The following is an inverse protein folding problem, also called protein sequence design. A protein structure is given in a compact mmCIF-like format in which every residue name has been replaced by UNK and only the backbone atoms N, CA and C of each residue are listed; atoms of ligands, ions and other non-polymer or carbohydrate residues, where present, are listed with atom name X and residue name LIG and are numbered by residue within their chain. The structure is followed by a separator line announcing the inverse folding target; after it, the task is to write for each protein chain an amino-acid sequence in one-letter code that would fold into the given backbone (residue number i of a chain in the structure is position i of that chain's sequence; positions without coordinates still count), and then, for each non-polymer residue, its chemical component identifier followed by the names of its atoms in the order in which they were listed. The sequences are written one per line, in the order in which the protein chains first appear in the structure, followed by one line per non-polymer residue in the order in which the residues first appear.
data_IF_053569257112
#
_entry.id   IF_053569257112
#
_cell.length_a   1.000
_cell.length_b   1.000
_cell.length_c   1.000
_cell.angle_alpha   90.00
_cell.angle_beta   90.00
_cell.angle_gamma   90.00
#
_symmetry.space_group_name_H-M   'P 1'
#
loop_
_entity.id
_entity.type
_entity.pdbx_description
1 polymer ?
#
# COMPACT_ATOMS: atom_id res chain seq x y z
N UNK A 1 -7.11 13.70 52.45
CA UNK A 1 -7.62 14.22 51.10
C UNK A 1 -6.69 13.48 49.72
N UNK A 2 -7.00 12.43 49.36
CA UNK A 2 -6.59 12.05 48.21
C UNK A 2 -7.04 10.61 47.66
N UNK A 3 -8.36 10.48 48.19
CA UNK A 3 -9.09 9.64 47.42
C UNK A 3 -10.17 9.99 46.36
N UNK A 4 -10.60 11.72 46.33
CA UNK A 4 -10.88 12.04 45.41
C UNK A 4 -10.83 12.32 44.32
N UNK A 5 -9.30 12.67 44.36
CA UNK A 5 -8.60 13.00 42.65
C UNK A 5 -8.61 11.66 41.81
N UNK A 6 -8.82 10.39 42.32
CA UNK A 6 -8.75 9.32 41.61
C UNK A 6 -10.20 9.08 40.96
N UNK A 7 -10.84 9.47 41.48
CA UNK A 7 -12.55 9.27 41.07
C UNK A 7 -13.21 10.19 39.97
N UNK A 8 -12.13 11.54 39.56
CA UNK A 8 -12.51 12.04 38.51
C UNK A 8 -11.58 12.26 37.49
N UNK A 9 -10.93 10.94 37.61
CA UNK A 9 -10.04 10.53 36.38
C UNK A 9 -10.61 9.88 35.27
N UNK A 10 -11.97 9.07 35.95
CA UNK A 10 -12.21 7.41 35.77
C UNK A 10 -13.79 7.79 34.96
N UNK A 11 -14.37 9.42 35.13
CA UNK A 11 -15.32 9.67 34.76
C UNK A 11 -15.65 10.87 32.88
N UNK A 12 -13.77 10.92 32.83
CA UNK A 12 -13.72 11.28 31.35
C UNK A 12 -13.90 9.55 30.26
N UNK A 13 -14.90 9.10 30.85
CA UNK A 13 -15.31 7.86 29.25
C UNK A 13 -16.23 8.99 28.94
N UNK A 14 -15.41 9.70 27.50
CA UNK A 14 -15.91 10.38 26.44
C UNK A 14 -16.39 9.51 25.79
N UNK A 15 -17.58 9.22 25.86
CA UNK A 15 -18.75 8.75 25.04
C UNK A 15 -18.31 9.57 23.64
N UNK A 16 -17.38 9.77 23.05
CA UNK A 16 -17.94 10.29 21.59
C UNK A 16 -19.07 9.72 21.49
N UNK A 17 -20.05 10.45 20.83
CA UNK A 17 -21.01 10.65 20.66
C UNK A 17 -20.55 9.86 18.60
N UNK A 18 -20.99 8.46 18.84
CA UNK A 18 -20.21 8.37 17.27
C UNK A 18 -21.41 8.72 16.25
N UNK A 19 -21.25 9.58 16.18
CA UNK A 19 -21.78 10.50 14.81
C UNK A 19 -21.78 9.88 13.94
N UNK A 20 -22.56 9.56 12.53
CA UNK A 20 -22.83 8.77 11.60
C UNK A 20 -21.53 9.53 10.40
N UNK A 21 -21.27 11.52 11.03
CA UNK A 21 -20.50 11.54 10.14
C UNK A 21 -18.51 11.35 10.87
N UNK A 22 -18.92 11.22 11.83
CA UNK A 22 -17.32 10.63 12.42
C UNK A 22 -17.19 9.11 11.83
N UNK A 23 -18.08 8.29 11.45
CA UNK A 23 -18.09 7.17 10.86
C UNK A 23 -17.19 7.39 9.05
N UNK A 24 -18.09 8.17 8.77
CA UNK A 24 -18.14 8.12 7.48
C UNK A 24 -16.44 9.18 6.92
N UNK A 25 -15.99 9.53 7.50
CA UNK A 25 -14.77 10.22 8.01
C UNK A 25 -13.65 9.12 8.21
N UNK A 26 -13.94 8.53 9.42
CA UNK A 26 -13.20 7.47 9.66
C UNK A 26 -12.79 6.44 8.72
N UNK A 27 -14.01 6.23 7.60
CA UNK A 27 -13.95 5.10 6.94
C UNK A 27 -13.14 5.73 5.57
N UNK A 28 -13.58 7.08 5.42
CA UNK A 28 -12.72 7.49 4.16
C UNK A 28 -11.19 7.51 4.55
N UNK A 29 -10.68 7.87 5.53
CA UNK A 29 -9.37 8.26 6.28
C UNK A 29 -8.53 6.51 5.51
N UNK A 30 -9.41 5.49 6.29
CA UNK A 30 -9.20 3.85 6.21
C UNK A 30 -9.22 3.79 4.91
N UNK A 31 -10.16 4.37 3.81
CA UNK A 31 -9.95 3.95 2.52
C UNK A 31 -8.26 4.64 2.01
N UNK A 32 -7.99 5.85 1.94
CA UNK A 32 -6.80 6.98 1.70
C UNK A 32 -5.57 5.76 2.56
N UNK A 33 -5.57 6.16 3.70
CA UNK A 33 -4.34 5.12 4.38
C UNK A 33 -4.17 3.70 4.02
N UNK A 34 -4.93 3.25 3.70
CA UNK A 34 -4.90 1.97 3.72
C UNK A 34 -3.96 1.89 2.07
N UNK A 35 -4.97 2.35 0.84
CA UNK A 35 -4.36 3.03 -0.25
C UNK A 35 -3.13 3.22 -0.78
N UNK A 36 -2.79 4.49 0.12
CA UNK A 36 -1.36 5.00 0.15
C UNK A 36 -0.31 4.06 0.72
N UNK A 37 -0.38 2.91 1.23
CA UNK A 37 0.39 2.39 2.18
C UNK A 37 0.36 0.95 0.91
N UNK A 38 -0.44 0.49 0.45
CA UNK A 38 -0.85 -0.87 -0.42
C UNK A 38 -0.80 -0.81 -1.65
N UNK A 39 -0.88 0.60 -2.26
CA UNK A 39 -0.69 0.57 -3.45
C UNK A 39 0.75 1.48 -3.76
N UNK A 40 1.74 1.33 -2.39
CA UNK A 40 3.10 1.96 -2.86
C UNK A 40 4.40 0.63 -3.20
N UNK A 41 5.08 0.94 -4.26
CA UNK A 41 5.53 -0.22 -4.69
C UNK A 41 6.54 -1.31 -4.35
N UNK A 42 6.47 -1.95 -2.93
CA UNK A 42 6.81 -2.76 -2.12
C UNK A 42 5.55 -3.05 -1.05
N UNK A 43 4.86 -2.41 -1.15
CA UNK A 43 3.77 -2.40 0.31
C UNK A 43 2.40 -3.33 -1.05
N UNK A 44 2.03 -4.53 -0.52
CA UNK A 44 0.79 -5.23 -1.49
C UNK A 44 0.43 -4.96 -2.70
N UNK A 45 0.63 -5.84 -3.56
CA UNK A 45 1.05 -5.95 -5.27
C UNK A 45 -0.83 -6.05 -5.43
N UNK A 46 -0.79 -6.13 -7.17
CA UNK A 46 -2.08 -6.75 -7.76
C UNK A 46 -2.59 -7.52 -6.27
N UNK A 47 -4.02 -7.96 -6.00
CA UNK A 47 -3.78 -9.03 -4.72
C UNK A 47 -5.68 -8.11 -3.54
N UNK A 48 -5.85 -9.39 -3.17
CA UNK A 48 -7.17 -9.22 -2.31
C UNK A 48 -6.75 -9.34 -0.90
N UNK A 49 -7.41 -8.02 -0.02
CA UNK A 49 -6.89 -8.42 1.51
C UNK A 49 -8.18 -8.52 2.04
N UNK A 50 -8.19 -8.56 2.96
CA UNK A 50 -8.63 -8.36 4.60
C UNK A 50 -8.40 -7.85 5.66
N UNK A 51 -8.78 -6.95 5.82
CA UNK A 51 -8.92 -5.98 6.83
C UNK A 51 -9.59 -6.34 8.70
N UNK A 52 -9.35 -7.71 9.00
CA UNK A 52 -10.28 -8.13 9.87
C UNK A 52 -10.77 -7.43 11.15
N UNK A 53 -9.68 -6.12 11.55
CA UNK A 53 -10.28 -5.48 12.84
C UNK A 53 -10.59 -3.98 12.30
N UNK A 54 -10.62 -3.91 11.15
CA UNK A 54 -11.33 -2.65 11.09
C UNK A 54 -12.24 -2.63 9.72
N UNK A 55 -13.02 -4.06 9.50
CA UNK A 55 -13.92 -4.60 8.69
C UNK A 55 -14.27 -4.32 7.20
N UNK A 56 -13.24 -4.55 6.84
CA UNK A 56 -13.21 -4.20 5.44
C UNK A 56 -12.26 -5.56 4.70
N UNK A 57 -13.13 -5.33 3.14
CA UNK A 57 -12.49 -6.03 1.86
C UNK A 57 -11.91 -5.13 1.24
N UNK A 58 -10.47 -5.37 0.52
CA UNK A 58 -10.14 -4.34 -0.51
C UNK A 58 -9.61 -5.43 -1.39
N UNK A 59 -10.07 -4.87 -3.27
CA UNK A 59 -9.21 -5.42 -4.20
C UNK A 59 -8.53 -4.85 -4.84
N UNK A 60 -7.09 -4.95 -4.83
CA UNK A 60 -6.14 -3.86 -5.40
C UNK A 60 -5.76 -4.42 -6.84
N UNK A 61 -5.52 -3.67 -7.71
CA UNK A 61 -4.58 -3.72 -9.32
C UNK A 61 -3.60 -2.28 -9.35
N UNK A 62 -2.67 -2.83 -9.68
CA UNK A 62 -2.14 -1.95 -9.07
C UNK A 62 -0.87 -2.43 -10.24
N UNK A 63 -0.31 -1.34 -11.39
CA UNK A 63 1.11 -1.35 -12.24
C UNK A 63 2.13 -0.50 -11.84
N UNK A 64 3.15 -0.76 -11.38
CA UNK A 64 4.10 0.44 -10.68
C UNK A 64 5.17 0.13 -12.33
N UNK A 65 5.56 0.92 -12.10
CA UNK A 65 6.98 1.08 -13.13
C UNK A 65 8.28 1.79 -12.64
N UNK A 66 9.52 1.27 -13.23
CA UNK A 66 10.84 1.86 -12.44
C UNK A 66 11.79 2.04 -13.70
N UNK A 67 12.24 3.40 -14.09
CA UNK A 67 13.33 3.04 -15.09
C UNK A 67 14.08 3.88 -15.15
N UNK A 68 15.67 3.41 -14.67
CA UNK A 68 16.62 3.49 -14.89
C UNK A 68 17.44 4.39 -15.93
N UNK A 69 17.61 5.74 -15.54
CA UNK A 69 18.21 6.73 -16.24
C UNK A 69 19.78 5.94 -17.28
N UNK A 70 20.49 6.02 -18.32
CA UNK A 70 21.57 6.12 -18.42
C UNK A 70 21.90 7.15 -17.96
N UNK A 71 23.49 6.47 -16.92
CA UNK A 71 24.70 7.54 -16.11
C UNK A 71 25.51 7.43 -16.79
N UNK A 72 26.65 8.85 -16.75
CA UNK A 72 27.74 8.99 -17.03
C UNK A 72 28.46 8.08 -16.36
N UNK A 73 28.13 8.51 -14.76
CA UNK A 73 28.42 8.16 -13.59
C UNK A 73 28.73 6.60 -12.98
N UNK A 74 29.72 6.17 -13.01
CA UNK A 74 30.06 4.58 -12.36
C UNK A 74 28.84 4.08 -11.52
N UNK A 75 28.88 4.85 -10.49
CA UNK A 75 28.07 4.61 -9.50
C UNK A 75 26.93 5.10 -8.95
N UNK A 76 26.36 5.98 -10.17
CA UNK A 76 25.54 7.02 -9.64
C UNK A 76 24.17 6.48 -10.49
N UNK A 77 23.03 6.11 -10.73
CA UNK A 77 22.01 7.04 -11.69
C UNK A 77 20.85 7.27 -11.41
N UNK A 78 19.84 8.01 -11.92
CA UNK A 78 18.85 8.72 -11.72
C UNK A 78 17.59 7.65 -12.20
N UNK A 79 16.66 7.56 -11.53
CA UNK A 79 16.14 6.98 -11.46
C UNK A 79 14.16 7.76 -12.09
N UNK A 80 13.45 7.07 -13.10
CA UNK A 80 12.01 7.54 -12.83
C UNK A 80 11.40 6.35 -12.74
N UNK A 81 10.21 7.06 -11.48
CA UNK A 81 9.20 5.75 -11.20
C UNK A 81 7.43 6.40 -11.53
N UNK A 82 6.68 5.34 -11.44
CA UNK A 82 5.60 5.81 -11.41
C UNK A 82 4.68 4.58 -11.17
N UNK A 83 3.47 4.88 -10.75
CA UNK A 83 2.23 4.25 -10.99
C UNK A 83 1.11 4.21 -11.39
N UNK A 84 0.25 3.38 -11.72
CA UNK A 84 -1.27 3.85 -11.90
C UNK A 84 -1.84 2.84 -11.10
N UNK A 85 -3.05 2.93 -10.38
CA UNK A 85 -3.22 1.95 -9.65
C UNK A 85 -5.34 2.07 -9.35
N UNK A 86 -5.98 1.05 -9.14
CA UNK A 86 -7.20 1.24 -8.71
C UNK A 86 -7.64 -0.02 -7.66
N UNK A 87 -8.67 0.58 -6.81
CA UNK A 87 -8.81 -0.43 -5.67
C UNK A 87 -10.99 -0.22 -5.46
N UNK A 88 -10.78 -1.22 -5.08
CA UNK A 88 -12.57 -1.41 -4.87
C UNK A 88 -12.33 -1.87 -3.24
N UNK A 89 -12.98 -1.18 -2.57
CA UNK A 89 -13.08 -1.48 -1.13
C UNK A 89 -14.49 -1.97 -0.64
N UNK A 90 -15.02 -2.35 0.33
CA UNK A 90 -16.32 -2.98 0.74
C UNK A 90 -16.05 -3.66 2.03
N UNK A 91 -16.91 -3.04 2.95
CA UNK A 91 -17.00 -3.58 4.51
C UNK A 91 -17.68 -4.96 4.27
N UNK A 92 -16.72 -5.64 5.15
CA UNK A 92 -16.64 -7.30 5.86
C UNK A 92 -17.94 -7.35 6.78
N UNK A 93 -18.81 -7.75 6.56
CA UNK A 93 -19.52 -7.99 7.53
C UNK A 93 -21.16 -7.11 7.84
N UNK A 94 -22.25 -7.64 8.00
CA UNK A 94 -22.75 -6.32 8.99
C UNK A 94 -22.92 -5.87 9.91
N UNK A 95 -22.28 -4.58 9.93
CA UNK A 95 -21.88 -3.76 11.26
C UNK A 95 -23.52 -4.16 11.78
N UNK A 96 -23.87 -4.37 13.06
CA UNK A 96 -24.94 -4.15 13.87
C UNK A 96 -24.62 -3.01 15.01
N UNK A 97 -25.60 -2.13 14.36
CA UNK A 97 -25.76 -1.71 15.75
C UNK A 97 -26.55 -1.73 16.69
N UNK A 98 -26.10 -2.39 17.82
CA UNK A 98 -26.93 -2.91 18.94
C UNK A 98 -27.32 -1.55 20.29
N UNK A 99 -27.62 -0.64 18.90
CA UNK A 99 -28.22 0.51 20.00
C UNK A 99 -29.79 0.71 18.87
N UNK A 100 -29.66 0.48 17.49
CA UNK A 100 -31.00 0.57 16.66
C UNK A 100 -31.36 -0.37 15.53
N UNK A 101 -30.62 -1.76 15.93
CA UNK A 101 -30.81 -2.19 15.08
C UNK A 101 -31.26 -2.20 13.33
N UNK A 102 -29.85 -1.64 12.98
CA UNK A 102 -29.37 -1.22 11.29
C UNK A 102 -28.61 -1.83 10.90
N UNK A 103 -28.87 -2.69 10.15
CA UNK A 103 -28.17 -3.41 9.11
C UNK A 103 -27.13 -2.52 7.58
N UNK A 104 -26.13 -2.13 7.97
CA UNK A 104 -25.02 -1.72 7.01
C UNK A 104 -25.37 -3.17 5.93
N UNK A 105 -25.59 -2.71 4.64
CA UNK A 105 -25.43 -3.56 3.32
C UNK A 105 -24.11 -3.60 2.46
N UNK A 106 -23.76 -4.77 2.38
CA UNK A 106 -22.36 -5.50 1.35
C UNK A 106 -22.61 -4.24 0.53
N UNK A 107 -23.29 -3.99 -0.27
CA UNK A 107 -23.53 -3.14 -1.72
C UNK A 107 -22.68 -1.80 -1.78
N UNK A 108 -22.13 -1.43 -0.60
CA UNK A 108 -21.71 -0.29 -0.61
C UNK A 108 -20.14 -0.14 -1.43
N UNK A 109 -19.48 0.34 -2.18
CA UNK A 109 -17.88 0.32 -2.96
C UNK A 109 -17.30 1.41 -2.87
N UNK A 110 -16.25 1.94 -1.98
CA UNK A 110 -15.40 3.11 -2.26
C UNK A 110 -14.58 2.34 -3.50
N UNK A 111 -14.48 3.03 -4.20
CA UNK A 111 -13.49 2.85 -5.74
C UNK A 111 -12.59 4.48 -5.84
N UNK A 112 -11.49 4.22 -5.93
CA UNK A 112 -10.31 4.79 -5.99
C UNK A 112 -9.19 4.37 -6.76
N UNK A 113 -8.96 5.69 -7.52
CA UNK A 113 -7.99 5.34 -8.97
C UNK A 113 -7.17 5.95 -8.39
N UNK A 114 -5.87 5.91 -8.57
CA UNK A 114 -4.42 6.45 -8.83
C UNK A 114 -3.74 6.62 -9.45
N UNK A 115 -2.86 8.02 -9.24
CA UNK A 115 -1.27 7.57 -10.64
C UNK A 115 -0.62 8.29 -9.88
N UNK A 116 0.58 8.13 -10.34
CA UNK A 116 1.70 8.71 -8.85
C UNK A 116 3.03 9.08 -10.21
N UNK A 117 3.27 10.08 -10.22
CA UNK A 117 5.15 10.13 -10.86
C UNK A 117 5.92 10.65 -10.30
N UNK A 118 7.35 10.23 -10.28
CA UNK A 118 8.29 10.70 -9.22
C UNK A 118 9.95 10.34 -10.14
N UNK A 119 10.75 10.50 -9.27
CA UNK A 119 12.22 10.20 -9.42
C UNK A 119 13.10 10.10 -8.10
N UNK A 120 14.57 9.82 -8.54
CA UNK A 120 14.89 9.85 -7.38
C UNK A 120 16.76 9.32 -7.99
N UNK A 121 17.35 9.53 -7.21
CA UNK A 121 18.90 9.21 -7.54
C UNK A 121 19.30 7.41 -6.60
N UNK A 122 19.72 6.62 -7.50
CA UNK A 122 20.33 5.43 -7.24
C UNK A 122 21.98 5.53 -6.99
N UNK A 123 22.23 4.91 -5.84
CA UNK A 123 23.69 4.61 -5.74
C UNK A 123 24.41 3.34 -5.16
N UNK A 124 25.68 2.57 -6.25
CA UNK A 124 25.78 1.63 -6.42
C UNK A 124 27.30 1.02 -6.38
N UNK A 125 27.54 0.24 -5.34
CA UNK A 125 28.77 0.04 -5.12
C UNK A 125 29.37 -1.45 -5.70
N UNK A 126 30.46 -1.71 -5.68
CA UNK A 126 30.87 -2.73 -6.12
C UNK A 126 31.01 -4.48 -5.45
N UNK A 127 30.84 -3.81 -3.97
CA UNK A 127 30.46 -4.34 -2.81
C UNK A 127 29.16 -4.86 -2.69
N UNK A 128 28.38 -4.85 -3.53
CA UNK A 128 26.79 -5.16 -3.76
C UNK A 128 25.94 -4.33 -3.04
N UNK A 129 26.16 -3.58 -2.77
CA UNK A 129 24.94 -1.93 -2.07
C UNK A 129 24.54 -1.25 -2.75
N UNK A 130 23.47 -1.38 -2.56
CA UNK A 130 22.24 -0.30 -3.69
C UNK A 130 21.79 0.21 -2.52
N UNK A 131 21.81 1.76 -3.11
CA UNK A 131 20.90 2.85 -2.02
C UNK A 131 19.86 3.27 -3.37
N UNK A 132 18.80 3.76 -3.02
CA UNK A 132 17.76 4.49 -3.59
C UNK A 132 17.48 5.26 -2.52
N UNK A 133 17.11 6.85 -3.25
CA UNK A 133 16.11 7.70 -2.65
C UNK A 133 15.13 8.56 -3.66
N UNK A 134 14.64 9.04 -3.49
CA UNK A 134 13.52 9.55 -3.98
C UNK A 134 12.23 10.32 -3.68
N UNK A 135 11.38 11.03 -4.48
CA UNK A 135 10.33 11.82 -4.27
C UNK A 135 9.41 11.24 -5.36
N UNK A 136 8.10 11.14 -4.86
CA UNK A 136 6.61 11.02 -5.47
C UNK A 136 5.47 11.49 -5.53
N UNK A 137 4.66 12.20 -6.56
CA UNK A 137 3.73 13.01 -6.22
C UNK A 137 2.48 12.08 -6.97
N UNK A 138 1.68 11.64 -6.14
CA UNK A 138 0.87 10.83 -6.09
C UNK A 138 -0.80 11.76 -6.23
N UNK A 139 -1.70 11.40 -7.35
CA UNK A 139 -2.91 12.02 -7.21
C UNK A 139 -3.74 10.88 -7.22
N UNK A 140 -4.58 11.02 -6.09
CA UNK A 140 -6.09 9.70 -5.97
C UNK A 140 -7.20 10.66 -6.15
N UNK A 141 -8.01 9.78 -6.84
CA UNK A 141 -9.41 10.39 -6.81
C UNK A 141 -10.22 8.84 -6.58
N UNK A 142 -11.47 9.11 -5.05
CA UNK A 142 -12.25 8.62 -4.50
C UNK A 142 -13.56 8.90 -4.79
N UNK A 143 -14.18 8.01 -4.45
CA UNK A 143 -15.71 8.34 -4.99
C UNK A 143 -16.66 6.48 -4.54
N UNK A 144 -17.79 7.20 -4.14
CA UNK A 144 -18.64 6.03 -3.84
C UNK A 144 -19.76 5.46 -4.99
N UNK A 145 -19.59 3.78 -5.00
CA UNK A 145 -20.98 3.80 -5.77
C UNK A 145 -21.79 3.25 -4.59
N UNK A 146 -22.62 3.31 -4.31
CA UNK A 146 -24.11 3.20 -3.84
C UNK A 146 -24.76 2.78 -4.41
N UNK A 147 -25.33 1.26 -4.14
CA UNK A 147 -26.67 0.86 -4.30
C UNK A 147 -27.72 1.18 -3.06
N UNK A 148 -28.46 2.53 -3.18
CA UNK A 148 -29.31 2.64 -1.77
C UNK A 148 -29.66 1.79 -0.96
N UNK A 149 -28.87 2.26 0.06
CA UNK A 149 -29.31 1.74 1.50
C UNK A 149 -30.46 2.34 2.05
N UNK A 150 -31.54 1.57 2.60
CA UNK A 150 -32.03 2.43 2.80
C UNK A 150 -32.02 3.14 4.81
N UNK A 151 -30.75 3.62 4.89
CA UNK A 151 -30.30 3.66 5.65
C UNK A 151 -29.49 5.05 6.25
N UNK A 152 -29.87 5.65 7.53
CA UNK A 152 -29.12 7.41 7.81
C UNK A 152 -27.55 7.25 7.16
N UNK A 153 -26.88 6.29 7.73
CA UNK A 153 -25.67 5.47 7.26
C UNK A 153 -24.85 5.98 5.97
N UNK A 154 -25.65 5.23 5.07
CA UNK A 154 -25.78 5.08 3.36
C UNK A 154 -26.01 6.79 3.22
N UNK A 155 -26.91 7.17 3.64
CA UNK A 155 -27.05 8.24 3.43
C UNK A 155 -25.71 9.35 3.99
N UNK A 156 -25.57 9.56 4.92
CA UNK A 156 -24.24 10.19 4.84
C UNK A 156 -23.37 9.89 4.23
N UNK A 157 -22.74 8.97 4.35
CA UNK A 157 -21.98 8.68 2.78
C UNK A 157 -22.47 9.09 1.84
N UNK A 158 -23.44 8.67 1.34
CA UNK A 158 -24.45 9.17 0.21
C UNK A 158 -23.94 11.02 0.27
N UNK A 159 -24.16 11.00 0.97
CA UNK A 159 -24.21 12.95 1.35
C UNK A 159 -22.75 13.63 0.86
N UNK A 160 -21.91 12.95 2.02
CA UNK A 160 -20.12 13.38 1.44
C UNK A 160 -20.09 12.99 0.22
N UNK A 161 -20.53 12.32 -0.47
CA UNK A 161 -19.64 12.34 -2.06
C UNK A 161 -20.69 12.78 -3.08
N UNK A 162 -21.82 13.00 -2.82
CA UNK A 162 -23.51 13.07 -3.55
C UNK A 162 -23.26 13.71 -4.61
N UNK A 163 -21.88 14.80 -4.63
CA UNK A 163 -21.97 15.49 -6.24
C UNK A 163 -20.61 15.64 -6.97
N UNK A 164 -19.69 15.03 -6.04
CA UNK A 164 -18.27 14.87 -6.46
C UNK A 164 -17.22 13.70 -5.76
N UNK A 165 -16.66 13.51 -6.49
CA UNK A 165 -14.94 12.67 -5.95
C UNK A 165 -14.40 13.33 -5.45
N UNK A 166 -14.33 12.85 -4.13
CA UNK A 166 -12.64 13.55 -3.86
C UNK A 166 -11.62 13.09 -3.85
N UNK A 167 -10.98 14.17 -4.63
CA UNK A 167 -9.27 14.79 -4.96
C UNK A 167 -8.08 14.53 -3.64
N UNK A 168 -7.45 13.90 -4.44
CA UNK A 168 -6.23 13.86 -2.65
C UNK A 168 -4.95 13.77 -3.56
N UNK A 169 -4.27 14.72 -2.89
CA UNK A 169 -2.45 14.78 -3.53
C UNK A 169 -1.49 14.49 -2.22
N UNK A 170 -0.92 13.31 -2.76
CA UNK A 170 0.23 12.81 -1.57
C UNK A 170 1.31 13.03 -2.28
N UNK A 171 2.31 13.37 -1.26
CA UNK A 171 4.07 13.55 -1.03
C UNK A 171 4.21 12.15 -0.62
N UNK A 172 4.90 11.50 -1.47
CA UNK A 172 5.83 10.35 -1.09
C UNK A 172 7.85 10.62 -0.78
N UNK A 173 7.82 10.31 0.27
CA UNK A 173 9.19 10.00 0.28
C UNK A 173 9.75 8.61 0.43
N UNK A 174 10.84 8.49 -0.24
CA UNK A 174 11.36 7.20 -0.44
C UNK A 174 12.86 7.12 0.10
N UNK A 175 13.12 5.89 1.00
CA UNK A 175 14.99 5.48 0.91
C UNK A 175 14.44 4.22 1.13
N UNK A 176 15.81 3.53 0.31
CA UNK A 176 15.87 2.04 0.03
C UNK A 176 17.00 1.95 0.55
N UNK A 177 17.99 0.94 1.17
CA UNK A 177 19.41 0.06 1.30
C UNK A 177 19.00 -1.44 1.49
N UNK A 178 19.81 -1.71 -0.29
CA UNK A 178 19.74 -3.11 -0.48
C UNK A 178 20.87 -3.74 -0.34
N UNK A 179 21.45 -4.71 0.41
CA UNK A 179 22.47 -5.71 -0.15
C UNK A 179 22.40 -6.47 -0.34
N UNK A 180 23.17 -7.12 -1.96
CA UNK A 180 23.02 -8.18 -2.33
C UNK A 180 24.32 -8.56 -2.64
N UNK A 181 24.34 -9.96 -2.91
CA UNK A 181 25.68 -10.65 -3.04
C UNK A 181 25.68 -12.17 -3.82
N UNK A 182 26.64 -12.36 -4.59
CA UNK A 182 26.44 -13.91 -5.03
C UNK A 182 27.40 -14.56 -4.33
N UNK A 183 26.44 -15.78 -3.96
CA UNK A 183 27.29 -16.90 -3.26
C UNK A 183 27.00 -18.62 -3.74
N UNK A 184 27.98 -18.98 -4.80
CA UNK A 184 27.66 -20.16 -5.76
C UNK A 184 26.48 -20.62 -6.16
N UNK A 185 25.86 -19.04 -7.08
CA UNK A 185 24.97 -18.65 -8.02
C UNK A 185 23.72 -18.38 -7.55
N UNK A 186 23.68 -18.28 -5.93
CA UNK A 186 22.62 -18.21 -5.67
C UNK A 186 22.45 -16.44 -5.43
N UNK A 187 21.90 -15.47 -5.29
CA UNK A 187 21.77 -13.99 -4.91
C UNK A 187 21.00 -13.52 -3.95
N UNK A 188 21.46 -13.69 -2.38
CA UNK A 188 21.07 -13.75 -1.69
C UNK A 188 21.23 -11.87 -1.32
N UNK A 189 20.11 -11.38 -0.97
CA UNK A 189 19.70 -9.91 -0.55
C UNK A 189 19.15 -9.55 0.61
N UNK A 190 19.49 -8.44 1.61
CA UNK A 190 18.40 -7.61 2.61
C UNK A 190 18.12 -6.45 2.10
N UNK A 191 17.13 -6.40 2.58
CA UNK A 191 16.58 -4.59 1.84
C UNK A 191 16.25 -4.08 3.56
N UNK A 192 16.54 -3.01 3.42
CA UNK A 192 15.44 -1.80 4.60
C UNK A 192 15.41 -1.16 4.00
N UNK A 193 14.06 -0.65 3.84
CA UNK A 193 13.24 0.26 2.88
C UNK A 193 12.40 1.36 4.47
N UNK A 194 12.11 2.71 3.97
CA UNK A 194 11.55 3.41 4.54
C UNK A 194 11.00 4.68 3.88
N UNK A 195 9.73 4.32 3.80
CA UNK A 195 8.84 5.50 3.27
C UNK A 195 7.67 6.29 4.11
N UNK A 196 7.39 7.75 3.35
CA UNK A 196 6.77 8.48 4.04
C UNK A 196 5.57 8.94 3.48
N UNK A 197 4.67 8.96 3.88
CA UNK A 197 3.19 9.67 3.16
C UNK A 197 2.75 10.95 3.85
N UNK A 198 2.65 12.32 3.31
CA UNK A 198 2.10 13.31 3.54
C UNK A 198 0.77 13.05 2.20
N UNK A 199 -0.85 13.05 2.78
CA UNK A 199 -1.63 13.48 2.28
C UNK A 199 -2.45 14.70 2.74
N UNK A 200 -2.60 15.48 1.36
CA UNK A 200 -3.89 16.36 1.80
C UNK A 200 -5.05 16.37 0.91
N UNK A 201 -6.20 16.21 1.50
CA UNK A 201 -7.69 15.89 0.98
C UNK A 201 -8.46 17.30 1.37
N UNK A 202 -8.38 17.92 0.20
CA UNK A 202 -9.67 19.00 -0.28
C UNK A 202 -11.19 18.15 -0.50
N UNK A 203 -11.93 18.77 0.25
CA UNK A 203 -12.99 18.61 0.34
C UNK A 203 -14.07 19.87 -0.25
N UNK A 204 -15.27 19.52 -0.93
CA UNK A 204 -16.43 20.21 -1.49
C UNK A 204 -17.23 20.50 -0.58
N UNK A 205 -17.56 20.63 0.87
CA UNK A 205 -18.27 20.23 1.49
C UNK A 205 -18.45 21.57 2.95
N UNK A 206 -19.11 22.40 3.12
CA UNK A 206 -19.66 23.71 4.19
C UNK A 206 -19.17 23.10 5.40
N UNK A 207 -18.86 21.79 5.55
CA UNK A 207 -18.32 21.28 7.12
C UNK A 207 -17.31 20.89 7.34
N UNK A 208 -16.46 20.61 6.39
CA UNK A 208 -15.14 19.68 6.54
C UNK A 208 -14.32 20.58 5.04
N UNK A 209 -13.87 21.66 5.53
CA UNK A 209 -13.03 22.53 4.43
C UNK A 209 -11.20 21.17 3.95
N UNK A 210 -10.82 21.04 4.89
CA UNK A 210 -9.64 20.04 4.32
C UNK A 210 -8.94 19.30 5.83
N UNK A 211 -8.26 17.81 5.12
CA UNK A 211 -7.72 17.14 6.52
C UNK A 211 -6.09 16.82 5.74
N UNK A 212 -5.03 16.71 6.78
CA UNK A 212 -3.49 16.09 6.37
C UNK A 212 -4.06 14.98 7.05
N UNK A 213 -3.60 14.02 6.60
CA UNK A 213 -3.00 12.09 7.14
C UNK A 213 -1.47 12.62 6.94
N UNK A 214 -0.72 11.80 7.76
CA UNK A 214 0.55 10.85 8.13
C UNK A 214 0.88 9.83 8.13
N UNK A 215 1.30 8.85 7.03
CA UNK A 215 1.83 8.07 7.49
C UNK A 215 3.03 7.26 6.80
N UNK A 216 3.79 6.27 7.53
CA UNK A 216 4.87 5.85 7.14
C UNK A 216 4.95 4.59 6.90
N UNK A 217 5.73 3.64 6.13
CA UNK A 217 6.14 2.41 6.18
C UNK A 217 7.78 2.20 6.61
N UNK A 218 8.22 1.54 7.18
CA UNK A 218 9.12 0.78 7.47
C UNK A 218 9.08 -0.50 7.08
N UNK A 219 10.36 -1.25 6.27
CA UNK A 219 10.37 -2.96 5.87
C UNK A 219 11.57 -2.68 5.59
N UNK A 220 11.38 -3.89 6.68
CA UNK A 220 12.90 -5.18 6.48
C UNK A 220 12.65 -6.15 5.67
N UNK A 221 13.56 -6.35 4.73
CA UNK A 221 13.21 -7.71 3.90
C UNK A 221 14.32 -8.45 3.99
N UNK A 222 14.58 -9.80 3.51
CA UNK A 222 15.79 -10.94 3.37
C UNK A 222 14.49 -11.97 2.07
N UNK A 223 15.73 -11.82 1.06
CA UNK A 223 15.20 -13.25 0.21
C UNK A 223 16.63 -13.72 -0.87
N UNK A 224 16.25 -14.98 -1.12
CA UNK A 224 17.34 -15.12 -2.39
C UNK A 224 16.54 -15.64 -3.58
N UNK A 225 17.39 -15.18 -4.64
CA UNK A 225 17.32 -16.00 -6.16
C UNK A 225 17.80 -17.25 -6.30
N UNK A 226 17.62 -18.01 -7.01
CA UNK A 226 18.72 -19.41 -7.02
C UNK A 226 19.26 -19.63 -7.97
N UNK A 227 19.68 -20.41 -7.83
CA UNK A 227 20.70 -19.99 -9.76
C UNK A 227 19.82 -20.56 -11.10
N UNK A 228 20.01 -20.78 -12.17
CA UNK A 228 19.50 -21.47 -12.84
C UNK A 228 19.16 -22.64 -13.01
N UNK A 229 17.98 -22.86 -13.21
CA UNK A 229 17.50 -24.31 -12.73
C UNK A 229 17.16 -24.39 -14.07
N UNK A 230 16.64 -24.03 -14.97
CA UNK A 230 16.09 -24.57 -16.37
C UNK A 230 16.49 -23.69 -17.68
N UNK A 231 17.18 -24.19 -18.41
CA UNK A 231 17.35 -23.75 -19.62
C UNK A 231 16.53 -23.82 -20.71
N UNK A 232 16.55 -23.10 -21.73
CA UNK A 232 15.87 -23.08 -22.83
C UNK A 232 16.35 -22.32 -23.96
N UNK A 233 16.68 -22.73 -25.23
CA UNK A 233 16.86 -21.77 -26.71
C UNK A 233 17.77 -20.18 -25.44
N UNK A 234 18.64 -20.59 -25.09
CA UNK A 234 19.36 -19.24 -24.25
C UNK A 234 18.65 -18.37 -23.23
N UNK A 235 17.59 -18.77 -22.84
CA UNK A 235 16.55 -18.49 -21.73
C UNK A 235 16.13 -19.00 -20.65
N UNK A 236 16.47 -19.39 -19.37
CA UNK A 236 16.39 -19.46 -18.00
C UNK A 236 15.40 -19.34 -16.98
N UNK A 237 15.33 -20.41 -16.22
CA UNK A 237 14.18 -19.91 -15.29
C UNK A 237 15.04 -19.86 -13.91
N UNK A 238 14.78 -18.67 -13.47
CA UNK A 238 15.57 -18.60 -11.74
C UNK A 238 14.04 -18.49 -10.86
N UNK A 239 14.17 -18.95 -9.66
CA UNK A 239 13.09 -18.81 -8.55
C UNK A 239 13.47 -17.75 -7.60
N UNK A 240 13.01 -17.43 -6.76
CA UNK A 240 13.08 -16.08 -5.67
C UNK A 240 11.99 -16.65 -4.45
N UNK A 241 12.60 -16.70 -3.13
CA UNK A 241 11.51 -17.25 -2.40
C UNK A 241 12.15 -15.79 -1.29
N UNK A 242 11.23 -15.13 -0.16
CA UNK A 242 11.41 -13.42 0.28
C UNK A 242 10.70 -13.57 1.32
N UNK A 243 10.92 -12.72 2.41
CA UNK A 243 9.99 -12.23 3.37
C UNK A 243 10.39 -11.22 3.99
N UNK A 244 9.44 -10.85 4.25
CA UNK A 244 9.64 -9.07 4.36
C UNK A 244 8.66 -8.84 6.20
N UNK A 245 9.05 -8.28 7.24
CA UNK A 245 8.60 -7.76 8.06
C UNK A 245 8.15 -5.95 7.79
N UNK A 246 7.36 -5.74 7.89
CA UNK A 246 6.86 -3.77 8.06
C UNK A 246 6.28 -3.20 9.17
N UNK A 247 6.86 -2.59 9.55
CA UNK A 247 6.07 -1.81 10.68
C UNK A 247 5.63 -0.10 9.75
N UNK A 248 3.95 -0.10 10.37
CA UNK A 248 3.59 1.32 10.30
C UNK A 248 3.14 1.94 10.96
N UNK A 249 3.27 3.54 10.91
CA UNK A 249 3.66 4.60 11.65
C UNK A 249 2.95 5.60 11.35
N UNK A 250 2.06 6.47 12.48
CA UNK A 250 0.94 7.79 11.67
C UNK A 250 0.07 7.58 11.88
N UNK A 251 -1.16 8.05 11.24
CA UNK A 251 -2.71 8.24 11.67
C UNK A 251 -3.07 7.00 10.61
N UNK A 252 -2.17 6.10 9.90
CA UNK A 252 -2.44 4.80 9.65
C UNK A 252 -2.87 3.76 10.64
N UNK A 253 -1.96 3.50 11.69
CA UNK A 253 -2.40 2.61 12.68
C UNK A 253 -3.43 2.83 13.61
N UNK A 254 -4.04 3.90 13.75
CA UNK A 254 -5.60 3.88 14.66
C UNK A 254 -6.73 3.96 13.89
N UNK A 255 -6.21 3.66 12.28
CA UNK A 255 -7.34 3.23 11.40
C UNK A 255 -7.41 1.97 11.13
N UNK A 256 -6.02 1.20 10.83
CA UNK A 256 -6.35 -0.12 10.38
C UNK A 256 -6.52 -0.54 11.49
N UNK A 257 -5.87 -0.65 12.65
CA UNK A 257 -6.01 -0.89 13.98
C UNK A 257 -4.98 -2.16 13.86
N UNK A 258 -3.63 -1.74 13.53
CA UNK A 258 -2.43 -2.61 13.55
C UNK A 258 -1.55 -1.94 13.51
N UNK A 259 -0.16 -2.04 13.42
CA UNK A 259 1.25 -1.48 13.26
C UNK A 259 2.33 -2.43 12.72
N UNK A 260 1.99 -3.74 12.37
CA UNK A 260 3.02 -4.49 11.70
C UNK A 260 2.30 -5.55 10.81
N UNK A 261 2.54 -5.85 10.02
CA UNK A 261 2.27 -6.96 9.06
C UNK A 261 3.76 -7.33 8.55
N UNK A 262 3.27 -8.73 7.85
CA UNK A 262 4.55 -9.47 7.56
C UNK A 262 4.11 -10.11 5.95
N UNK A 263 5.22 -10.01 4.95
CA UNK A 263 4.77 -10.68 3.83
C UNK A 263 5.50 -11.89 3.25
N UNK A 264 5.87 -12.87 3.14
CA UNK A 264 5.95 -14.11 2.19
C UNK A 264 5.80 -14.39 1.18
N UNK A 265 6.82 -14.51 0.20
CA UNK A 265 6.56 -14.89 -1.64
C UNK A 265 7.33 -15.42 -2.19
N UNK A 266 6.90 -16.04 -3.11
CA UNK A 266 8.17 -16.29 -4.25
C UNK A 266 8.03 -15.60 -6.04
N UNK A 267 8.76 -15.90 -6.18
CA UNK A 267 8.93 -15.40 -7.91
C UNK A 267 9.24 -16.17 -8.89
N UNK A 268 9.03 -16.71 -9.99
CA UNK A 268 9.39 -17.37 -10.75
C UNK A 268 9.90 -15.97 -11.99
N UNK A 269 11.03 -16.29 -12.36
CA UNK A 269 11.77 -15.11 -13.56
C UNK A 269 11.84 -16.18 -14.89
N UNK A 270 11.19 -15.69 -15.37
CA UNK A 270 11.60 -16.11 -16.72
C UNK A 270 12.87 -15.00 -17.69
N UNK A 271 14.61 -15.65 -17.32
CA UNK A 271 14.92 -14.61 -18.26
C UNK A 271 15.39 -14.59 -19.56
N UNK A 272 15.55 -13.57 -20.29
CA UNK A 272 16.02 -13.59 -21.55
C UNK A 272 17.10 -12.50 -22.37
N UNK A 273 18.34 -12.54 -21.60
CA UNK A 273 19.41 -12.07 -21.95
C UNK A 273 19.79 -12.09 -23.28
N UNK A 274 19.45 -12.59 -24.28
CA UNK A 274 19.40 -12.41 -25.75
C UNK A 274 18.42 -11.97 -26.34
N UNK A 275 19.03 -10.39 -26.57
CA UNK A 275 18.13 -8.93 -27.46
C UNK A 275 17.40 -9.51 -28.30
N UNK A 276 15.81 -10.37 -28.44
CA UNK A 276 15.58 -11.15 -29.17
C UNK A 276 13.83 -10.81 -28.55
N UNK A 277 13.65 -10.71 -27.24
CA UNK A 277 12.67 -9.71 -26.39
C UNK A 277 12.71 -8.85 -26.13
N UNK A 278 11.98 -7.43 -26.36
CA UNK A 278 11.79 -6.19 -25.93
C UNK A 278 11.78 -6.09 -24.32
N UNK A 279 11.47 -7.48 -23.67
CA UNK A 279 11.80 -7.72 -21.52
C UNK A 279 13.02 -8.34 -21.60
N UNK A 280 13.88 -8.02 -20.48
CA UNK A 280 15.51 -8.86 -19.97
C UNK A 280 14.62 -9.91 -19.50
N UNK A 281 13.46 -9.93 -18.26
CA UNK A 281 12.63 -10.92 -17.68
C UNK A 281 11.11 -10.76 -17.25
N UNK A 282 10.82 -11.49 -17.47
CA UNK A 282 9.55 -11.46 -17.09
C UNK A 282 8.98 -12.38 -16.13
N UNK A 283 8.40 -11.83 -15.06
CA UNK A 283 7.75 -12.58 -13.80
C UNK A 283 6.26 -12.49 -13.41
N UNK A 284 6.26 -13.75 -12.35
CA UNK A 284 5.02 -14.19 -11.90
C UNK A 284 5.64 -14.02 -10.40
N UNK A 285 4.43 -13.57 -9.50
CA UNK A 285 4.84 -13.01 -8.42
C UNK A 285 3.80 -13.98 -7.58
N UNK A 286 3.99 -14.80 -6.40
CA UNK A 286 3.13 -15.22 -5.46
C UNK A 286 3.18 -15.21 -4.70
N UNK A 287 2.76 -14.02 -3.36
CA UNK A 287 2.50 -13.75 -2.28
C UNK A 287 1.58 -13.67 -1.16
N UNK A 288 1.89 -14.11 0.00
CA UNK A 288 0.58 -13.82 1.22
C UNK A 288 1.06 -12.93 1.85
N UNK A 289 0.05 -12.24 2.79
CA UNK A 289 0.12 -10.79 3.92
C UNK A 289 -0.30 -11.36 5.00
N UNK A 290 -0.17 -11.34 6.05
CA UNK A 290 -0.68 -11.61 7.42
C UNK A 290 -0.43 -10.60 8.62
N UNK A 291 -1.11 -10.47 9.21
CA UNK A 291 -0.75 -9.65 10.57
C UNK A 291 -2.33 -10.03 11.39
N UNK A 292 -2.46 -10.04 12.96
CA UNK A 292 -3.38 -9.81 14.11
C UNK A 292 -4.64 -8.87 13.11
N UNK A 293 -4.72 -8.39 12.41
CA UNK A 293 -5.44 -7.29 11.76
C UNK A 293 -5.57 -7.53 10.27
N UNK A 294 -4.98 -8.42 9.57
CA UNK A 294 -5.00 -8.11 8.06
C UNK A 294 -4.66 -9.56 7.14
N UNK A 295 -5.34 -10.14 6.69
CA UNK A 295 -4.93 -11.16 5.49
C UNK A 295 -4.97 -10.93 4.25
N UNK A 296 -4.41 -11.21 3.41
CA UNK A 296 -4.14 -11.07 1.69
C UNK A 296 -3.35 -11.98 1.48
N UNK A 297 -3.38 -11.91 0.02
CA UNK A 297 -2.45 -12.20 -1.11
C UNK A 297 -2.41 -11.81 -2.68
N UNK A 298 -1.12 -11.89 -2.69
CA UNK A 298 -1.19 -11.40 -4.23
C UNK A 298 -0.54 -11.82 -5.32
N UNK A 299 -0.97 -11.53 -6.64
CA UNK A 299 -0.68 -12.39 -7.59
C UNK A 299 0.01 -11.12 -8.59
N UNK A 300 0.99 -11.09 -9.26
CA UNK A 300 1.75 -10.05 -9.81
C UNK A 300 2.45 -10.98 -11.10
N UNK A 301 2.08 -9.95 -11.95
CA UNK A 301 3.16 -10.15 -13.54
C UNK A 301 3.51 -9.41 -13.94
N UNK A 302 4.86 -9.19 -14.83
CA UNK A 302 5.38 -8.47 -15.02
C UNK A 302 6.44 -8.75 -15.68
N UNK A 303 7.51 -7.50 -16.02
CA UNK A 303 8.79 -7.80 -16.77
C UNK A 303 9.13 -6.61 -16.34
N UNK A 304 10.82 -7.02 -16.90
CA UNK A 304 11.99 -5.53 -16.53
C UNK A 304 12.43 -5.06 -18.09
N UNK A 305 12.61 -3.80 -18.58
CA UNK A 305 13.50 -4.25 -20.06
C UNK A 305 14.24 -2.38 -19.25
N UNK A 306 15.90 -3.14 -19.65
CA UNK A 306 16.94 -2.62 -19.56
C UNK A 306 17.35 -1.81 -20.94
N UNK A 307 18.21 -0.85 -20.73
CA UNK A 307 18.75 -0.18 -21.79
C UNK A 307 19.89 0.29 -21.57
#
# INVERSE_FOLDING_TARGET
MQILFFLLFITFYLHAEINEENIATKAYQTNINALMVFTSQEGLNSGHYHFTDAGFKMDIYHLPFLYHLKSSYKNINFFLMGNVGYSRTMLDGVISDPSKDRLLNYDNHLRTYTGGLGGGIRYQNENGINILAGLELIYSRTGISVRQPDDDLGNAIEDFFKNKFNDNLTYKVLTQIEYRKTYEGFKPYALLSYKLYETKADFSFDALTSFTTQASVTSFGLGAETPQLYTFNQMYLTLEAYLYGHYLGGDITDVVGFDTYHTIGTVAYWNTPENINWAERFFLELSTVNSSGLEGYNIGIGFTVDF
#
